data_IF_436311150276
#
_entry.id   IF_436311150276
#
_cell.length_a   1.000
_cell.length_b   1.000
_cell.length_c   1.000
_cell.angle_alpha   90.00
_cell.angle_beta   90.00
_cell.angle_gamma   90.00
#
_symmetry.space_group_name_H-M   'P 1'
#
loop_
_entity.id
_entity.type
_entity.pdbx_description
1 polymer ?
#
# COMPACT_ATOMS: atom_id res chain seq x y z
N UNK A 1 -2.44 14.01 21.80
CA UNK A 1 -2.99 12.91 21.56
C UNK A 1 -2.38 12.39 20.26
N UNK A 2 -1.94 11.19 19.60
CA UNK A 2 -1.62 10.53 18.47
C UNK A 2 -2.19 10.98 17.34
N UNK A 3 -1.50 11.42 16.33
CA UNK A 3 -2.08 11.45 14.98
C UNK A 3 -1.74 10.01 14.09
N UNK A 4 -3.13 10.05 13.10
CA UNK A 4 -3.02 9.25 11.78
C UNK A 4 -3.14 10.01 10.84
N UNK A 5 -2.56 9.43 10.21
CA UNK A 5 -2.53 9.71 8.96
C UNK A 5 -2.75 8.90 7.56
N UNK A 6 -3.66 9.27 6.69
CA UNK A 6 -4.67 8.11 5.42
C UNK A 6 -3.70 8.64 4.03
N UNK A 7 -2.97 8.38 3.85
CA UNK A 7 -2.23 9.27 2.47
C UNK A 7 -3.52 9.33 1.55
N UNK A 8 -3.55 10.23 0.99
CA UNK A 8 -4.74 10.36 -0.33
C UNK A 8 -3.69 10.98 -1.59
N UNK A 9 -3.73 10.17 -2.29
CA UNK A 9 -2.96 11.02 -3.74
C UNK A 9 -3.89 10.81 -4.69
N UNK A 10 -5.39 10.15 -4.65
CA UNK A 10 -6.21 9.98 -5.52
C UNK A 10 -7.04 8.60 -5.57
N UNK A 11 -6.37 7.80 -5.01
CA UNK A 11 -6.25 5.91 -4.86
C UNK A 11 -6.69 5.77 -3.98
N UNK A 12 -7.75 4.80 -3.47
CA UNK A 12 -8.51 4.36 -2.79
C UNK A 12 -9.74 4.51 -1.81
N UNK A 13 -10.81 3.83 -1.02
CA UNK A 13 -11.84 4.42 -0.65
C UNK A 13 -11.10 4.58 0.91
N UNK A 14 -10.73 6.20 0.99
CA UNK A 14 -10.05 7.29 2.02
C UNK A 14 -10.95 6.86 3.35
N UNK A 15 -12.83 7.93 2.89
CA UNK A 15 -13.80 7.93 4.02
C UNK A 15 -13.71 6.55 4.67
N UNK A 16 -14.05 5.73 3.83
CA UNK A 16 -14.08 4.09 4.67
C UNK A 16 -12.72 3.94 5.81
N UNK A 17 -11.55 3.79 5.12
CA UNK A 17 -10.54 4.19 5.79
C UNK A 17 -10.74 4.58 7.22
N UNK A 18 -10.63 5.76 6.97
CA UNK A 18 -10.95 7.11 7.95
C UNK A 18 -11.90 6.64 9.22
N UNK A 19 -12.85 6.17 8.75
CA UNK A 19 -13.86 5.98 9.51
C UNK A 19 -13.56 4.84 10.71
N UNK A 20 -12.83 3.50 9.83
CA UNK A 20 -13.22 2.82 10.98
C UNK A 20 -11.77 2.96 11.79
N UNK A 21 -10.63 3.94 11.26
CA UNK A 21 -9.50 4.62 12.01
C UNK A 21 -10.16 5.24 13.61
N UNK A 22 -10.83 5.79 13.16
CA UNK A 22 -11.83 6.54 14.31
C UNK A 22 -12.76 5.47 14.80
N UNK A 23 -12.99 4.89 14.48
CA UNK A 23 -14.13 4.09 15.02
C UNK A 23 -12.92 2.81 16.25
N UNK A 24 -11.99 2.55 16.15
CA UNK A 24 -10.71 1.63 16.67
C UNK A 24 -9.47 2.50 17.47
N UNK A 25 -9.63 3.23 17.23
CA UNK A 25 -8.62 4.41 17.83
C UNK A 25 -9.39 6.11 18.33
N UNK A 26 -10.97 5.45 19.23
CA UNK A 26 -11.27 6.85 19.28
C UNK A 26 -10.39 8.04 20.15
N UNK A 27 -9.34 7.81 20.63
CA UNK A 27 -8.50 8.91 21.04
C UNK A 27 -7.42 9.47 20.30
N UNK A 28 -7.30 8.99 18.84
CA UNK A 28 -6.23 9.40 17.93
C UNK A 28 -6.70 10.10 16.88
N UNK A 29 -6.42 11.59 17.00
CA UNK A 29 -6.72 12.35 15.30
C UNK A 29 -6.38 11.49 14.37
N UNK A 30 -7.56 11.42 13.31
CA UNK A 30 -7.80 10.57 12.53
C UNK A 30 -7.56 12.16 11.09
N UNK A 31 -6.84 11.89 9.93
CA UNK A 31 -6.69 13.07 9.14
C UNK A 31 -6.67 11.88 7.98
N UNK A 32 -7.40 12.96 6.75
CA UNK A 32 -6.56 12.31 5.27
C UNK A 32 -6.05 13.22 4.41
N UNK A 33 -4.65 13.64 4.45
CA UNK A 33 -3.72 14.11 3.20
C UNK A 33 -3.35 14.07 2.31
N UNK A 34 -3.18 14.54 1.28
CA UNK A 34 -2.06 14.80 0.40
C UNK A 34 -0.81 15.80 0.52
N UNK A 35 -0.75 16.25 1.27
CA UNK A 35 0.67 17.39 2.39
C UNK A 35 1.47 16.20 2.57
N UNK A 36 2.61 16.66 2.29
CA UNK A 36 4.09 15.49 2.63
C UNK A 36 4.18 15.78 4.34
N UNK A 37 4.09 17.06 4.00
CA UNK A 37 4.77 17.94 5.54
C UNK A 37 3.65 17.34 6.77
N UNK A 38 2.48 16.75 6.61
CA UNK A 38 1.06 16.48 7.16
C UNK A 38 1.85 14.78 7.43
N UNK A 39 1.92 14.12 6.37
CA UNK A 39 2.44 12.58 6.84
C UNK A 39 3.41 12.80 7.65
N UNK A 40 4.76 13.24 7.25
CA UNK A 40 5.81 13.59 7.88
C UNK A 40 6.05 13.87 9.51
N UNK A 41 4.74 14.74 9.69
CA UNK A 41 4.47 15.01 11.08
C UNK A 41 3.73 14.29 11.88
N UNK A 42 3.02 13.63 10.84
CA UNK A 42 2.11 12.23 11.56
C UNK A 42 2.88 11.30 12.72
N UNK A 43 2.69 10.58 13.49
CA UNK A 43 2.87 9.46 14.26
C UNK A 43 2.87 8.57 13.73
N UNK A 44 1.11 8.17 13.38
CA UNK A 44 1.42 6.69 12.21
C UNK A 44 0.66 7.06 10.88
N UNK A 45 1.02 6.31 10.31
CA UNK A 45 0.30 6.62 8.48
C UNK A 45 -0.49 5.21 7.83
N UNK A 46 -1.08 5.07 7.28
CA UNK A 46 -1.61 4.76 6.72
C UNK A 46 -1.71 4.48 5.36
N UNK A 47 -1.57 3.86 4.27
CA UNK A 47 -1.47 3.76 2.75
C UNK A 47 -2.33 2.94 2.39
N UNK A 48 -3.39 3.44 1.96
CA UNK A 48 -4.90 2.35 1.65
C UNK A 48 -4.19 2.57 -0.35
N UNK A 49 -4.75 1.60 -0.95
CA UNK A 49 -5.25 1.64 -2.14
C UNK A 49 -5.94 0.49 -2.88
N UNK A 50 -6.41 0.51 -3.96
CA UNK A 50 -7.00 -0.20 -4.96
C UNK A 50 -7.07 -0.04 -6.00
N UNK A 51 -7.97 -0.92 -7.16
CA UNK A 51 -6.91 -0.76 -8.80
C UNK A 51 -5.76 -1.47 -9.00
N UNK A 52 -4.93 -1.58 -10.35
CA UNK A 52 -3.83 -1.86 -10.83
C UNK A 52 -2.14 -0.76 -9.98
N UNK A 53 -1.43 -1.98 -10.08
CA UNK A 53 -0.68 -1.59 -9.45
C UNK A 53 0.16 -0.77 -10.15
N UNK A 54 0.29 -0.82 -11.64
CA UNK A 54 1.03 0.44 -12.35
C UNK A 54 0.21 1.42 -11.85
N UNK A 55 -1.04 1.83 -12.31
CA UNK A 55 -1.42 3.06 -11.81
C UNK A 55 -1.65 3.58 -10.64
N UNK A 56 -1.38 2.45 -9.59
CA UNK A 56 -1.16 3.28 -8.17
C UNK A 56 0.18 4.04 -8.32
N UNK A 57 1.25 3.17 -8.64
CA UNK A 57 2.73 3.17 -8.55
C UNK A 57 2.79 5.62 -9.12
N UNK A 58 1.97 5.21 -10.31
CA UNK A 58 1.97 6.65 -10.81
C UNK A 58 1.19 7.65 -10.37
N UNK A 59 0.48 7.19 -10.03
CA UNK A 59 -0.43 8.38 -8.66
C UNK A 59 0.33 9.03 -7.82
N UNK A 60 0.81 8.16 -7.23
CA UNK A 60 2.28 8.01 -6.12
C UNK A 60 3.29 8.82 -6.63
N UNK A 61 4.05 8.62 -7.45
CA UNK A 61 5.13 9.47 -7.86
C UNK A 61 4.68 10.88 -8.63
N UNK A 62 3.38 10.83 -9.04
CA UNK A 62 3.24 11.99 -10.14
C UNK A 62 2.55 13.18 -8.98
N UNK A 63 2.33 12.80 -7.65
CA UNK A 63 1.93 13.62 -6.45
C UNK A 63 3.05 14.10 -5.78
N UNK A 64 3.97 13.56 -5.92
CA UNK A 64 5.73 13.72 -5.56
C UNK A 64 5.23 13.19 -3.74
N UNK A 65 4.48 12.15 -3.24
CA UNK A 65 4.20 11.53 -1.75
C UNK A 65 5.34 10.36 -1.75
N UNK A 66 5.52 9.94 -2.92
CA UNK A 66 6.90 8.82 -2.75
C UNK A 66 7.47 9.00 -1.68
N UNK A 67 8.17 9.59 -1.47
CA UNK A 67 9.44 10.06 -0.42
C UNK A 67 8.40 9.70 0.72
N UNK A 68 8.25 10.81 0.94
CA UNK A 68 7.34 10.90 2.13
C UNK A 68 6.73 9.30 2.55
N UNK A 69 5.81 8.75 2.02
CA UNK A 69 5.71 7.14 1.85
C UNK A 69 6.73 6.21 2.66
N UNK A 70 7.77 6.36 1.61
CA UNK A 70 9.09 5.83 2.09
C UNK A 70 9.37 5.40 3.71
N UNK A 71 9.52 7.31 3.74
CA UNK A 71 10.22 7.40 4.88
C UNK A 71 9.23 7.38 6.19
N UNK A 72 8.29 7.31 5.78
CA UNK A 72 6.98 6.87 7.06
C UNK A 72 7.13 5.03 7.30
N UNK A 73 7.16 4.72 6.11
CA UNK A 73 6.92 3.23 6.06
C UNK A 73 8.10 2.94 7.31
N UNK A 74 9.72 3.36 6.79
CA UNK A 74 11.07 2.74 7.54
C UNK A 74 10.98 3.62 9.15
N UNK A 75 10.14 4.22 9.37
CA UNK A 75 10.31 4.90 10.50
C UNK A 75 9.43 5.61 11.77
N UNK A 76 8.36 4.60 11.03
CA UNK A 76 6.80 5.14 11.96
C UNK A 76 6.18 3.81 11.98
N UNK A 77 5.24 3.57 12.94
CA UNK A 77 3.94 2.73 12.66
C UNK A 77 3.29 3.10 11.13
N UNK A 78 3.69 1.85 10.67
CA UNK A 78 2.76 1.93 9.25
C UNK A 78 2.08 1.15 8.96
N UNK A 79 0.65 1.46 8.35
CA UNK A 79 -0.18 -0.11 7.77
C UNK A 79 -0.52 0.02 6.44
N UNK A 80 0.11 -0.41 5.72
CA UNK A 80 -0.61 -1.05 4.07
C UNK A 80 -1.64 -1.84 3.97
N UNK A 81 -2.58 -1.08 3.25
CA UNK A 81 -3.51 -2.06 2.89
C UNK A 81 -3.87 -2.34 1.65
N UNK A 82 -4.40 -3.54 0.91
CA UNK A 82 -4.16 -4.49 -0.56
C UNK A 82 -2.98 -3.60 -1.30
N UNK A 83 -3.24 -2.54 -2.36
CA UNK A 83 -2.00 -2.11 -3.09
C UNK A 83 -0.82 -1.27 -1.91
N UNK A 84 -1.59 -0.91 -0.98
CA UNK A 84 -0.41 0.01 0.13
C UNK A 84 0.31 -0.76 0.65
N UNK A 85 0.03 -2.18 0.48
CA UNK A 85 0.67 -3.07 1.41
C UNK A 85 1.88 -4.09 0.08
N UNK A 86 1.12 -4.13 -1.09
CA UNK A 86 1.80 -4.65 -2.21
C UNK A 86 2.94 -4.32 -3.01
N UNK A 87 2.57 -2.72 -2.92
CA UNK A 87 3.49 -1.75 -3.48
C UNK A 87 5.12 -1.67 -2.11
N UNK A 88 5.41 -1.90 -1.53
CA UNK A 88 6.50 -1.84 -0.33
C UNK A 88 7.11 -2.85 -0.72
N UNK A 89 6.53 -4.24 -1.26
CA UNK A 89 7.90 -5.02 -1.93
C UNK A 89 8.72 -4.48 -3.34
N UNK A 90 9.78 -5.62 -3.54
CA UNK A 90 10.76 -5.31 -5.03
C UNK A 90 10.16 -4.95 -6.05
N UNK A 91 9.01 -5.75 -6.27
CA UNK A 91 8.36 -6.05 -7.69
C UNK A 91 7.04 -6.73 -7.75
N UNK A 92 6.14 -6.45 -8.70
CA UNK A 92 4.81 -7.25 -9.35
C UNK A 92 5.03 -7.56 -10.40
N UNK A 93 4.41 -9.11 -10.45
CA UNK A 93 4.12 -9.71 -11.83
C UNK A 93 2.48 -9.42 -12.61
N UNK A 94 1.82 -7.86 -11.36
CA UNK A 94 0.17 -7.66 -12.47
C UNK A 94 1.13 -6.45 -13.29
N UNK A 95 0.46 -7.06 -14.38
CA UNK A 95 1.26 -6.32 -15.35
C UNK A 95 0.61 -6.84 -17.02
N UNK A 96 0.61 -5.75 -18.11
CA UNK A 96 0.11 -6.31 -18.94
C UNK A 96 0.89 -7.49 -19.83
N UNK A 97 0.41 -8.25 -20.83
CA UNK A 97 0.75 -9.12 -21.19
C UNK A 97 2.40 -9.22 -21.99
N UNK A 98 2.97 -9.98 -21.29
CA UNK A 98 4.17 -10.24 -22.30
C UNK A 98 5.30 -8.79 -21.57
N UNK A 99 4.76 -8.07 -20.94
CA UNK A 99 5.91 -7.72 -20.01
C UNK A 99 6.78 -7.73 -18.95
N UNK A 100 8.00 -6.99 -18.72
CA UNK A 100 8.82 -7.32 -17.40
C UNK A 100 7.50 -7.05 -15.99
N UNK A 101 8.52 -7.58 -14.92
CA UNK A 101 7.46 -7.27 -13.86
C UNK A 101 7.86 -5.41 -13.50
N UNK A 102 6.53 -5.30 -12.97
CA UNK A 102 6.49 -3.50 -12.17
C UNK A 102 7.52 -3.46 -11.15
N UNK A 103 8.62 -2.87 -11.12
CA UNK A 103 8.94 -2.18 -9.93
C UNK A 103 8.19 -1.91 -9.01
N UNK A 104 7.94 -2.10 -7.46
CA UNK A 104 8.04 -1.55 -6.43
C UNK A 104 8.89 -0.66 -5.62
N UNK A 105 8.24 -0.34 -4.39
CA UNK A 105 8.76 0.56 -3.69
C UNK A 105 10.44 -0.08 -3.29
N UNK A 106 10.43 -1.61 -3.19
CA UNK A 106 11.48 -2.06 -2.85
C UNK A 106 11.77 -1.77 -1.06
N UNK A 107 10.93 -1.70 -0.12
CA UNK A 107 10.94 -1.76 1.33
C UNK A 107 11.58 -3.03 1.80
N UNK A 108 10.66 -4.11 1.13
CA UNK A 108 10.74 -5.13 2.09
C UNK A 108 11.16 -6.35 0.69
N UNK A 109 11.74 -7.22 1.18
CA UNK A 109 12.95 -8.44 0.13
C UNK A 109 11.40 -9.13 -0.46
N UNK A 110 11.23 -9.49 -1.68
CA UNK A 110 10.33 -10.44 -2.33
C UNK A 110 9.55 -9.93 -3.47
N UNK A 111 8.56 -10.40 -3.50
CA UNK A 111 7.72 -10.33 -4.94
C UNK A 111 6.03 -10.54 -4.67
N UNK A 112 5.28 -9.84 -4.94
CA UNK A 112 4.13 -9.92 -5.22
C UNK A 112 3.86 -10.68 -6.83
N UNK A 113 3.27 -11.72 -6.34
CA UNK A 113 2.96 -12.90 -7.69
C UNK A 113 1.52 -13.57 -7.61
N UNK A 114 1.21 -13.33 -8.76
CA UNK A 114 -0.26 -14.00 -9.14
C UNK A 114 0.32 -15.57 -8.61
N UNK A 115 -1.19 -16.40 -7.97
CA UNK A 115 -0.75 -17.41 -7.68
C UNK A 115 -0.57 -18.33 -8.32
N UNK A 116 -1.60 -18.50 -9.80
CA UNK A 116 -0.49 -19.42 -10.82
C UNK A 116 0.68 -19.57 -11.13
N UNK A 117 1.62 -18.66 -10.79
CA UNK A 117 3.18 -18.01 -10.84
C UNK A 117 3.79 -18.86 -9.77
N UNK A 118 3.16 -18.77 -8.76
CA UNK A 118 3.98 -19.34 -7.55
C UNK A 118 4.80 -20.70 -7.35
N UNK A 119 4.23 -21.78 -7.76
CA UNK A 119 4.77 -22.95 -7.47
C UNK A 119 4.85 -23.73 -8.59
N UNK A 120 6.01 -24.57 -9.34
CA UNK A 120 6.10 -25.94 -9.83
C UNK A 120 5.31 -26.82 -8.66
N UNK A 121 5.19 -26.69 -7.47
CA UNK A 121 5.19 -27.82 -6.44
C UNK A 121 3.35 -27.96 -6.41
N UNK A 122 3.12 -29.08 -6.50
CA UNK A 122 1.58 -29.47 -6.27
C UNK A 122 0.98 -29.21 -5.46
N UNK A 123 1.72 -28.79 -4.14
CA UNK A 123 1.40 -28.96 -2.89
C UNK A 123 0.67 -27.35 -2.73
N UNK A 124 1.54 -26.76 -3.49
CA UNK A 124 1.49 -25.16 -3.12
C UNK A 124 0.33 -24.67 -3.13
N UNK A 125 -0.46 -24.55 -1.80
CA UNK A 125 -1.34 -23.10 -2.41
C UNK A 125 -3.10 -23.63 -3.28
N UNK A 126 -3.00 -24.55 -3.07
CA UNK A 126 -4.63 -24.80 -3.81
C UNK A 126 -5.46 -24.89 -3.37
N UNK A 127 -6.48 -23.53 -3.26
CA UNK A 127 -7.68 -23.35 -2.88
C UNK A 127 -8.54 -24.50 -2.74
N UNK A 128 -8.76 -25.19 -1.64
CA UNK A 128 -9.94 -26.35 -1.67
C UNK A 128 -11.22 -26.24 -2.36
N UNK A 129 -12.19 -24.93 -2.52
CA UNK A 129 -12.76 -24.09 -2.99
C UNK A 129 -13.10 -24.36 -4.52
N UNK A 130 -11.83 -23.61 -5.28
CA UNK A 130 -11.78 -23.50 -6.56
C UNK A 130 -10.56 -23.85 -7.39
N UNK A 131 -9.90 -24.76 -6.27
CA UNK A 131 -8.77 -25.84 -7.03
C UNK A 131 -7.36 -25.34 -7.29
#
# INVERSE_FOLDING_TARGET
>A
MSSITVVDFGMGNLHSVAKALEHVAPRSRVQVSSDASVIAASDRVVLPGQGAIGGYLKALRDTHLEPAVLDAARNKPFLGICLGLQVLFESSDEHAEGEENIKTLGLFKGQVRHFTHVSDDPDAMVDPATG
#
